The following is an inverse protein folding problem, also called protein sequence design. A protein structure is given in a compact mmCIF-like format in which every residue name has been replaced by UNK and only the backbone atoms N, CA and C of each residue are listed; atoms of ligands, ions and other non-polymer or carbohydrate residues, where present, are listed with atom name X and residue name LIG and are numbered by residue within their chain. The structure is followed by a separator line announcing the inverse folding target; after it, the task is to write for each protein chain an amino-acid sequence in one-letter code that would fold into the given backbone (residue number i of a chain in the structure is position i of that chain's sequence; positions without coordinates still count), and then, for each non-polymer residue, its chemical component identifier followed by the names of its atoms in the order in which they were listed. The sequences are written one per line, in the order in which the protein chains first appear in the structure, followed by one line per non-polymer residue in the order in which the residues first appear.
data_IF_830467767216
#
_entry.id   IF_830467767216
#
_cell.length_a   1.000
_cell.length_b   1.000
_cell.length_c   1.000
_cell.angle_alpha   90.00
_cell.angle_beta   90.00
_cell.angle_gamma   90.00
#
_symmetry.space_group_name_H-M   'P 1'
#
loop_
_entity.id
_entity.type
_entity.pdbx_description
1 polymer ?
#
# COMPACT_ATOMS: atom_id res chain seq x y z
N UNK A 1 24.39 28.92 72.32
CA UNK A 1 23.85 28.42 71.02
C UNK A 1 23.41 27.29 70.64
N UNK A 2 22.12 26.31 70.03
CA UNK A 2 21.56 25.50 70.25
C UNK A 2 21.40 25.32 68.58
N UNK A 3 22.21 24.68 67.35
CA UNK A 3 21.95 24.26 66.30
C UNK A 3 20.75 23.59 65.84
N UNK A 4 19.59 23.93 65.91
CA UNK A 4 18.39 23.44 64.58
C UNK A 4 18.78 22.62 63.88
N UNK A 5 18.65 21.15 64.27
CA UNK A 5 18.91 19.74 63.47
C UNK A 5 17.22 20.02 62.01
N UNK A 6 17.36 20.64 60.61
CA UNK A 6 15.99 20.46 59.85
C UNK A 6 16.11 19.02 59.49
N UNK A 7 15.11 18.15 59.99
CA UNK A 7 14.40 16.63 59.88
C UNK A 7 14.56 17.18 58.04
N UNK A 8 14.91 16.49 57.55
CA UNK A 8 14.15 16.49 55.60
C UNK A 8 13.13 15.42 56.21
N UNK A 9 11.51 15.33 55.82
CA UNK A 9 11.12 14.04 55.77
C UNK A 9 11.03 13.45 54.32
N UNK A 10 11.01 12.23 55.00
CA UNK A 10 11.08 11.52 53.63
C UNK A 10 9.51 11.51 52.58
N UNK A 11 9.85 11.84 51.45
CA UNK A 11 8.47 11.74 50.79
C UNK A 11 8.51 10.55 50.79
N UNK A 12 6.98 10.70 50.74
CA UNK A 12 6.19 8.92 51.28
C UNK A 12 5.76 8.30 49.84
N UNK A 13 6.81 6.86 50.04
CA UNK A 13 6.65 5.85 48.88
C UNK A 13 5.92 6.37 48.12
N UNK A 14 4.63 6.37 48.53
CA UNK A 14 3.74 6.09 47.63
C UNK A 14 3.44 6.83 46.24
N UNK A 15 3.99 8.20 46.24
CA UNK A 15 4.27 9.36 45.32
C UNK A 15 5.11 9.13 44.43
N UNK A 16 6.23 8.66 44.78
CA UNK A 16 7.25 8.12 43.73
C UNK A 16 6.69 7.00 42.89
N UNK A 17 5.84 6.13 43.79
CA UNK A 17 5.49 4.95 42.75
C UNK A 17 4.51 5.52 41.59
N UNK A 18 3.77 6.45 42.10
CA UNK A 18 2.79 7.22 41.04
C UNK A 18 3.58 7.86 40.07
N UNK A 19 4.98 8.41 40.37
CA UNK A 19 5.03 9.31 39.23
C UNK A 19 6.31 8.55 38.58
N UNK A 20 6.21 7.62 39.09
CA UNK A 20 7.08 6.26 37.81
C UNK A 20 6.36 5.81 36.83
N UNK A 21 4.54 5.48 37.23
CA UNK A 21 4.02 5.01 36.78
C UNK A 21 3.33 6.14 35.36
N UNK A 22 3.21 7.12 36.13
CA UNK A 22 2.81 8.61 35.22
C UNK A 22 4.01 8.78 33.98
N UNK A 23 4.83 8.48 34.42
CA UNK A 23 6.03 8.89 33.55
C UNK A 23 6.28 7.76 32.61
N UNK A 24 6.18 6.63 33.03
CA UNK A 24 6.04 5.54 31.96
C UNK A 24 4.70 5.42 31.26
N UNK A 25 3.65 5.83 31.29
CA UNK A 25 2.46 6.23 30.72
C UNK A 25 2.35 7.39 29.61
N UNK A 26 3.31 8.38 29.81
CA UNK A 26 3.31 9.29 29.27
C UNK A 26 4.90 9.24 27.95
N UNK A 27 5.71 8.39 28.57
CA UNK A 27 6.74 7.80 27.57
C UNK A 27 6.40 6.85 26.43
N UNK A 28 5.17 5.90 26.77
CA UNK A 28 4.79 5.15 25.88
C UNK A 28 3.44 6.44 24.37
N UNK A 29 3.12 6.94 25.15
CA UNK A 29 2.33 8.14 24.35
C UNK A 29 3.33 8.46 23.45
N UNK A 30 3.90 9.29 23.90
CA UNK A 30 5.31 9.90 23.39
C UNK A 30 6.11 9.41 22.11
N UNK A 31 6.54 7.87 22.63
CA UNK A 31 6.43 6.84 21.87
C UNK A 31 5.61 6.05 20.72
N UNK A 32 4.43 6.37 21.15
CA UNK A 32 3.42 6.08 20.08
C UNK A 32 3.74 7.36 18.70
N UNK A 33 3.20 8.67 19.63
CA UNK A 33 3.11 9.92 18.58
C UNK A 33 4.15 9.76 17.45
N UNK A 34 5.70 9.36 17.66
CA UNK A 34 7.01 9.61 17.40
C UNK A 34 6.60 8.17 15.71
N UNK A 35 5.87 6.98 16.10
CA UNK A 35 6.08 6.30 15.28
C UNK A 35 5.01 6.41 14.37
N UNK A 36 3.68 7.24 14.41
CA UNK A 36 3.08 7.92 13.34
C UNK A 36 3.26 8.77 12.77
N UNK A 37 4.35 9.44 13.24
CA UNK A 37 4.77 10.84 12.91
C UNK A 37 5.81 10.18 11.63
N UNK A 38 6.78 8.93 11.79
CA UNK A 38 7.83 8.25 10.90
C UNK A 38 6.59 7.74 9.93
N UNK A 39 5.57 6.52 10.00
CA UNK A 39 4.91 7.10 8.80
C UNK A 39 4.05 7.58 7.82
N UNK A 40 4.17 8.38 8.23
CA UNK A 40 3.24 9.67 7.63
C UNK A 40 4.80 10.34 6.56
N UNK A 41 5.61 10.34 7.04
CA UNK A 41 6.87 11.23 6.83
C UNK A 41 7.45 9.96 5.41
N UNK A 42 7.27 8.76 5.77
CA UNK A 42 7.64 7.78 4.95
C UNK A 42 6.71 7.58 3.60
N UNK A 43 5.35 7.90 4.08
CA UNK A 43 4.45 7.73 3.00
C UNK A 43 4.54 9.26 1.94
N UNK A 44 4.59 10.22 2.74
CA UNK A 44 4.66 11.47 1.82
C UNK A 44 6.18 11.51 0.62
N UNK A 45 7.64 10.36 1.06
CA UNK A 45 8.52 10.91 0.70
C UNK A 45 7.96 9.59 -0.50
N UNK A 46 7.44 8.30 -0.31
CA UNK A 46 6.69 7.68 -1.09
C UNK A 46 6.35 8.67 -2.37
N UNK A 47 5.21 9.12 -1.97
CA UNK A 47 4.05 9.85 -3.12
C UNK A 47 4.64 11.10 -3.63
N UNK A 48 6.23 11.60 -3.18
CA UNK A 48 6.98 13.03 -3.70
C UNK A 48 7.41 11.93 -4.72
N UNK A 49 8.53 10.81 -4.73
CA UNK A 49 8.99 10.37 -5.46
C UNK A 49 8.10 9.78 -6.75
N UNK A 50 7.40 8.79 -6.40
CA UNK A 50 6.24 8.25 -7.51
C UNK A 50 5.28 9.32 -8.09
N UNK A 51 4.85 10.08 -7.48
CA UNK A 51 4.10 11.32 -8.51
C UNK A 51 5.04 12.24 -9.03
N UNK A 52 6.08 12.33 -9.31
CA UNK A 52 7.01 12.95 -10.35
C UNK A 52 6.83 12.23 -11.57
N UNK A 53 7.20 10.56 -11.48
CA UNK A 53 6.80 9.65 -12.67
C UNK A 53 5.50 9.97 -13.48
N UNK A 54 6.10 10.71 -15.04
CA UNK A 54 4.85 10.64 -15.96
C UNK A 54 4.27 9.86 -16.38
N UNK A 55 5.12 8.41 -17.12
CA UNK A 55 4.86 7.03 -17.79
C UNK A 55 5.68 6.21 -17.30
N UNK A 56 5.77 5.22 -17.79
CA UNK A 56 6.43 4.02 -17.70
C UNK A 56 6.15 2.52 -18.31
N UNK A 57 7.26 1.95 -18.87
CA UNK A 57 7.33 0.68 -19.16
C UNK A 57 7.86 -0.21 -18.55
N UNK A 58 7.44 -1.55 -18.25
CA UNK A 58 7.94 -2.44 -17.00
C UNK A 58 7.86 -3.71 -17.37
N UNK A 59 9.02 -4.77 -16.82
CA UNK A 59 8.41 -5.67 -16.98
C UNK A 59 7.69 -6.33 -16.04
N UNK A 60 6.84 -7.35 -16.21
CA UNK A 60 5.72 -7.48 -15.37
C UNK A 60 5.56 -9.22 -15.10
N UNK A 61 5.82 -9.43 -13.78
CA UNK A 61 5.47 -10.80 -13.34
C UNK A 61 4.39 -11.14 -12.39
N UNK A 62 3.39 -11.52 -13.01
CA UNK A 62 1.91 -12.03 -12.19
C UNK A 62 2.00 -13.70 -11.60
N UNK A 63 2.33 -13.62 -10.36
CA UNK A 63 1.54 -15.08 -9.28
C UNK A 63 0.80 -15.12 -8.90
N UNK A 64 -0.18 -16.24 -9.12
CA UNK A 64 -1.71 -16.35 -8.30
C UNK A 64 -1.34 -17.61 -7.88
N UNK A 65 -1.47 -17.53 -6.43
CA UNK A 65 -1.35 -18.56 -5.27
C UNK A 65 -2.91 -19.02 -5.00
N UNK A 66 -3.11 -20.09 -4.92
CA UNK A 66 -4.21 -21.03 -4.51
C UNK A 66 -4.05 -22.19 -3.41
N UNK A 67 -4.62 -22.43 -2.59
CA UNK A 67 -4.24 -23.90 -1.63
C UNK A 67 -4.19 -24.53 -2.53
N UNK A 68 -4.08 -25.40 -3.74
CA UNK A 68 -3.42 -26.07 -4.08
C UNK A 68 -3.04 -25.90 -5.68
N UNK A 69 -2.84 -24.61 -6.42
CA UNK A 69 -2.18 -24.05 -7.69
C UNK A 69 -1.17 -23.31 -7.33
N UNK A 70 -0.11 -22.96 -8.04
CA UNK A 70 0.06 -21.29 -8.42
C UNK A 70 0.42 -21.44 -10.01
N UNK A 71 0.29 -20.76 -10.24
CA UNK A 71 0.51 -20.20 -11.67
C UNK A 71 0.61 -18.76 -12.03
N UNK A 72 2.20 -18.98 -12.68
CA UNK A 72 2.84 -17.51 -13.17
C UNK A 72 2.38 -17.56 -14.42
N UNK A 73 2.77 -16.07 -14.65
CA UNK A 73 2.60 -15.55 -15.81
C UNK A 73 3.25 -14.23 -16.13
N UNK A 74 4.03 -13.86 -17.10
CA UNK A 74 5.05 -12.73 -17.65
C UNK A 74 4.16 -11.93 -18.71
N UNK A 75 4.18 -10.74 -18.57
CA UNK A 75 3.89 -9.66 -19.66
C UNK A 75 4.99 -8.12 -19.65
N UNK A 76 3.73 -7.30 -19.94
CA UNK A 76 4.85 -5.77 -20.02
C UNK A 76 3.57 -5.12 -18.79
N UNK A 77 3.96 -4.40 -18.16
CA UNK A 77 2.87 -2.93 -17.78
C UNK A 77 3.76 -1.90 -18.29
N UNK A 78 2.42 -0.98 -18.77
CA UNK A 78 2.52 0.08 -19.37
C UNK A 78 1.59 1.05 -17.89
N UNK A 79 2.18 2.70 -17.51
CA UNK A 79 1.50 3.36 -17.02
C UNK A 79 1.30 4.88 -17.73
N UNK A 80 0.08 5.26 -17.79
CA UNK A 80 0.60 7.09 -18.17
C UNK A 80 -0.20 7.62 -17.40
N UNK A 81 0.29 8.85 -16.36
CA UNK A 81 -0.26 9.26 -15.72
C UNK A 81 -1.53 10.39 -16.74
N UNK A 82 -2.60 10.78 -15.30
CA UNK A 82 -2.62 10.11 -13.82
C UNK A 82 -3.75 9.17 -13.95
N UNK A 83 -4.64 8.59 -15.16
CA UNK A 83 -5.09 7.29 -14.79
C UNK A 83 -5.37 6.21 -16.27
N UNK A 84 -4.53 6.16 -16.74
CA UNK A 84 -4.09 4.93 -17.87
C UNK A 84 -3.26 4.13 -16.95
N UNK A 85 -3.46 2.93 -17.25
CA UNK A 85 -2.51 1.56 -17.16
C UNK A 85 -2.90 0.92 -17.62
N UNK A 86 -1.80 -0.05 -18.50
CA UNK A 86 -2.39 -1.60 -19.43
C UNK A 86 -1.09 -2.81 -18.75
N UNK A 87 -1.74 -3.65 -18.34
CA UNK A 87 -0.92 -5.17 -18.00
C UNK A 87 -1.60 -5.96 -19.01
N UNK A 88 -0.06 -6.42 -19.98
CA UNK A 88 -0.59 -7.36 -21.25
C UNK A 88 0.24 -8.28 -20.87
N UNK A 89 -0.41 -9.56 -20.65
CA UNK A 89 -0.10 -10.91 -20.44
C UNK A 89 0.66 -11.82 -21.89
N UNK A 90 1.93 -12.49 -21.42
CA UNK A 90 2.09 -13.42 -22.57
C UNK A 90 1.38 -14.44 -22.91
N UNK A 91 0.07 -14.51 -22.20
CA UNK A 91 -0.58 -15.47 -22.49
C UNK A 91 -2.42 -15.27 -23.55
N UNK A 92 -2.09 -13.64 -23.43
CA UNK A 92 -3.02 -13.35 -24.32
C UNK A 92 -4.18 -12.74 -23.64
N UNK A 93 -3.63 -12.56 -22.00
CA UNK A 93 -4.99 -11.76 -21.12
C UNK A 93 -4.42 -10.76 -20.71
N UNK A 94 -4.68 -9.37 -20.29
CA UNK A 94 -4.69 -8.48 -19.93
C UNK A 94 -5.78 -7.79 -19.22
N UNK A 95 -5.43 -6.45 -18.36
CA UNK A 95 -5.72 -5.58 -17.51
C UNK A 95 -5.59 -4.12 -18.26
N UNK A 96 -6.86 -3.67 -18.86
CA UNK A 96 -6.21 -2.05 -19.00
C UNK A 96 -7.38 -0.96 -18.88
N UNK A 97 -6.55 -0.19 -17.88
CA UNK A 97 -7.50 0.93 -17.38
C UNK A 97 -7.22 1.83 -18.05
N UNK A 98 -8.32 2.58 -18.63
CA UNK A 98 -8.33 4.31 -19.18
C UNK A 98 -9.34 5.07 -18.37
N UNK A 99 -9.04 6.18 -18.34
CA UNK A 99 -9.69 7.32 -17.27
C UNK A 99 -10.75 6.90 -16.07
N UNK A 100 -12.34 6.13 -16.45
CA UNK A 100 -13.26 6.16 -15.67
C UNK A 100 -13.64 4.16 -16.44
N UNK A 101 -12.85 4.15 -16.93
CA UNK A 101 -13.51 2.28 -16.94
C UNK A 101 -12.08 1.31 -17.28
N UNK A 102 -12.67 -0.17 -16.87
CA UNK A 102 -11.09 -0.72 -16.38
C UNK A 102 -12.00 -2.48 -17.83
N UNK A 103 -11.22 -2.43 -18.26
CA UNK A 103 -11.22 -3.85 -19.32
C UNK A 103 -10.17 -4.61 -19.12
N UNK A 104 -10.63 -6.08 -18.66
CA UNK A 104 -9.87 -6.74 -18.66
C UNK A 104 -10.11 -8.60 -18.92
N UNK A 105 -9.62 -9.42 -19.18
CA UNK A 105 -9.60 -10.47 -19.14
C UNK A 105 -8.41 -11.84 -18.41
N UNK A 106 -8.88 -11.78 -17.13
CA UNK A 106 -7.96 -12.10 -16.07
C UNK A 106 -8.91 -13.10 -15.62
N UNK A 107 -8.52 -14.36 -15.81
CA UNK A 107 -8.83 -15.65 -15.13
C UNK A 107 -10.71 -15.57 -14.82
N UNK A 108 -11.37 -15.34 -13.40
CA UNK A 108 -12.87 -15.54 -13.77
C UNK A 108 -13.47 -13.51 -14.45
N UNK A 109 -12.81 -12.96 -14.52
CA UNK A 109 -12.76 -11.56 -14.90
C UNK A 109 -12.75 -11.04 -16.05
N UNK A 110 -14.00 -11.13 -17.08
CA UNK A 110 -14.01 -10.90 -18.40
C UNK A 110 -14.67 -9.83 -18.48
N UNK A 111 -14.52 -9.08 -19.35
CA UNK A 111 -15.44 -7.53 -19.95
C UNK A 111 -14.90 -5.71 -19.34
N UNK A 112 -15.95 -5.29 -20.31
CA UNK A 112 -15.17 -3.76 -19.60
C UNK A 112 -16.48 -3.43 -18.72
N UNK A 113 -15.86 -2.29 -17.47
CA UNK A 113 -16.39 -2.25 -16.38
C UNK A 113 -16.12 -0.67 -15.96
N UNK A 114 -17.18 0.10 -15.68
CA UNK A 114 -16.95 1.64 -14.98
C UNK A 114 -16.21 1.51 -13.53
N UNK A 115 -15.03 2.23 -14.04
CA UNK A 115 -14.49 2.84 -12.28
C UNK A 115 -15.03 3.31 -10.88
N UNK A 116 -16.54 4.02 -11.65
CA UNK A 116 -17.43 5.36 -11.29
C UNK A 116 -18.60 4.45 -10.44
N UNK A 117 -18.84 3.37 -10.58
CA UNK A 117 -20.09 2.96 -9.93
C UNK A 117 -19.70 1.68 -8.72
N UNK A 118 -18.63 1.88 -8.30
CA UNK A 118 -17.74 1.23 -6.88
C UNK A 118 -18.23 -0.18 -7.01
N UNK A 119 -17.42 -0.77 -5.92
CA UNK A 119 -17.38 -1.99 -5.83
C UNK A 119 -15.83 -2.70 -6.09
N UNK A 120 -15.77 -3.56 -6.51
CA UNK A 120 -14.47 -4.39 -6.37
C UNK A 120 -13.64 -3.83 -7.56
N UNK A 121 -14.47 -3.35 -8.72
CA UNK A 121 -13.58 -3.26 -9.55
C UNK A 121 -13.15 -1.87 -9.66
N UNK A 122 -13.96 -0.91 -9.30
CA UNK A 122 -13.13 0.40 -8.94
C UNK A 122 -11.79 0.11 -7.95
N UNK A 123 -12.05 -1.00 -7.01
CA UNK A 123 -11.05 -0.95 -6.18
C UNK A 123 -10.00 -1.42 -6.52
N UNK A 124 -10.10 -2.25 -7.34
CA UNK A 124 -8.85 -3.12 -8.57
C UNK A 124 -7.82 -1.82 -8.56
N UNK A 125 -8.70 -1.06 -10.04
CA UNK A 125 -8.04 -0.48 -10.74
C UNK A 125 -7.57 0.67 -9.67
N UNK A 126 -7.87 1.41 -8.70
CA UNK A 126 -7.47 2.44 -7.39
C UNK A 126 -6.04 2.07 -6.99
N UNK A 127 -6.36 0.46 -6.60
CA UNK A 127 -5.13 -0.12 -5.68
C UNK A 127 -4.17 -0.06 -6.68
N UNK A 128 -3.96 -0.22 -8.38
CA UNK A 128 -2.64 -0.11 -9.00
C UNK A 128 -2.55 1.38 -9.00
N UNK A 129 -3.32 2.22 -9.09
CA UNK A 129 -3.52 3.73 -9.86
C UNK A 129 -2.82 4.20 -8.69
N UNK A 130 -3.18 3.67 -7.40
CA UNK A 130 -2.36 4.60 -6.39
C UNK A 130 -1.16 4.02 -5.67
N UNK A 131 -0.89 2.83 -6.00
CA UNK A 131 0.24 2.76 -6.17
C UNK A 131 1.54 2.89 -6.84
N UNK A 132 1.05 2.65 -8.17
CA UNK A 132 1.97 3.43 -9.53
C UNK A 132 2.58 4.72 -8.99
N UNK A 133 1.38 5.65 -8.29
CA UNK A 133 1.52 7.05 -8.40
C UNK A 133 2.16 7.53 -6.85
N UNK A 134 2.23 6.54 -5.81
CA UNK A 134 2.56 6.42 -4.60
C UNK A 134 2.00 6.97 -3.45
N UNK A 135 0.11 7.08 -3.88
CA UNK A 135 -0.68 7.37 -3.00
C UNK A 135 -1.53 6.84 -2.20
N UNK A 136 -0.57 6.07 -1.37
CA UNK A 136 -1.48 5.08 -0.74
C UNK A 136 -2.12 5.41 0.63
N UNK A 137 -2.00 6.55 1.06
CA UNK A 137 -2.94 7.43 1.78
C UNK A 137 -4.27 7.75 1.38
N UNK A 138 -4.07 8.15 0.21
CA UNK A 138 -5.35 8.50 -0.85
C UNK A 138 -6.59 7.00 -1.00
N UNK A 139 -5.47 6.25 -1.08
CA UNK A 139 -6.27 4.92 -1.26
C UNK A 139 -6.92 4.63 -0.01
N UNK A 140 -6.21 4.29 0.94
CA UNK A 140 -6.94 3.99 2.68
C UNK A 140 -8.06 5.27 3.16
N UNK A 141 -7.62 6.89 2.74
CA UNK A 141 -8.77 7.63 2.76
C UNK A 141 -10.42 7.10 1.93
N UNK A 142 -10.35 6.61 0.55
CA UNK A 142 -11.33 7.02 -0.11
C UNK A 142 -11.60 5.30 0.03
N UNK A 143 -11.04 4.39 0.25
CA UNK A 143 -11.85 3.00 0.16
C UNK A 143 -11.76 2.13 1.68
N UNK A 144 -11.42 2.64 2.71
CA UNK A 144 -11.66 2.61 4.07
C UNK A 144 -10.18 1.40 4.26
N UNK A 145 -9.11 1.78 4.28
CA UNK A 145 -8.27 0.94 4.55
C UNK A 145 -7.30 1.59 6.00
N UNK A 146 -7.10 0.58 6.62
CA UNK A 146 -5.78 0.50 7.53
C UNK A 146 -4.56 0.66 7.69
N UNK A 147 -3.68 1.86 7.75
CA UNK A 147 -2.58 1.13 6.82
C UNK A 147 -1.63 0.99 8.21
N UNK A 148 -0.66 -0.18 7.43
CA UNK A 148 0.70 -0.59 8.73
C UNK A 148 1.84 -0.45 7.44
N UNK A 149 2.86 0.49 8.37
CA UNK A 149 4.35 0.15 7.90
C UNK A 149 5.03 -0.64 8.32
N UNK A 150 5.94 -1.49 7.58
CA UNK A 150 7.44 -1.51 8.41
C UNK A 150 8.45 -1.31 6.99
N UNK A 151 10.15 -1.94 7.04
CA UNK A 151 10.60 -2.16 6.41
C UNK A 151 11.70 -3.00 6.93
N UNK A 152 11.84 -4.16 6.04
CA UNK A 152 12.34 -5.10 5.78
C UNK A 152 12.96 -5.47 4.74
N UNK A 153 14.00 -6.50 4.39
CA UNK A 153 14.50 -6.94 3.22
C UNK A 153 14.83 -5.80 2.35
N UNK A 154 15.10 -4.42 2.26
CA UNK A 154 15.34 -3.38 1.79
C UNK A 154 14.39 -2.76 0.71
N UNK A 155 13.02 -3.06 1.31
CA UNK A 155 11.53 -2.73 1.11
C UNK A 155 11.29 -1.64 2.15
N UNK A 156 10.49 -0.51 1.95
CA UNK A 156 9.42 -0.05 2.98
C UNK A 156 8.15 -0.82 2.60
N UNK A 157 7.54 -1.82 3.38
CA UNK A 157 6.53 -2.97 2.90
C UNK A 157 5.23 -1.76 3.42
N UNK A 158 4.43 -1.67 2.64
CA UNK A 158 3.09 -0.66 3.38
C UNK A 158 1.65 -1.98 3.17
N UNK A 159 1.34 -2.36 4.34
CA UNK A 159 -0.03 -3.40 4.45
C UNK A 159 -1.13 -2.31 4.69
N UNK A 160 -1.73 -2.20 3.51
CA UNK A 160 -3.35 -2.02 3.48
C UNK A 160 -4.69 -3.05 3.61
N UNK A 161 -5.08 -2.89 4.89
CA UNK A 161 -6.02 -3.89 5.67
C UNK A 161 -7.20 -3.09 4.94
N UNK A 162 -8.89 -4.16 4.80
CA UNK A 162 -9.93 -3.02 5.03
C UNK A 162 -10.38 -3.30 5.91
N UNK A 163 -11.11 -2.14 6.38
CA UNK A 163 -11.43 -1.65 7.85
C UNK A 163 -13.00 -2.47 7.76
N UNK A 164 -13.56 -1.97 6.99
CA UNK A 164 -15.13 -2.47 6.97
C UNK A 164 -15.34 -4.47 6.56
N UNK A 165 -16.01 -5.03 7.09
CA UNK A 165 -16.47 -5.89 6.18
C UNK A 165 -17.28 -5.66 5.37
N UNK A 166 -17.17 -6.48 3.59
CA UNK A 166 -18.12 -5.93 2.90
C UNK A 166 -19.09 -7.65 3.10
N UNK A 167 -20.53 -7.17 2.79
CA UNK A 167 -21.43 -8.00 3.58
C UNK A 167 -21.37 -9.23 2.37
N UNK A 168 -20.65 -9.53 1.35
CA UNK A 168 -19.87 -10.59 0.29
C UNK A 168 -18.84 -10.65 0.10
N UNK A 169 -17.92 -11.12 1.10
CA UNK A 169 -16.74 -11.14 1.11
C UNK A 169 -15.89 -11.53 -0.36
N UNK A 170 -16.25 -10.20 -1.66
CA UNK A 170 -15.93 -10.36 -2.59
C UNK A 170 -14.72 -9.18 -2.72
N UNK A 171 -13.79 -9.31 -3.32
CA UNK A 171 -12.35 -8.37 -3.35
C UNK A 171 -11.72 -8.55 -3.00
N UNK A 172 -10.47 -7.60 -2.57
CA UNK A 172 -9.22 -7.94 -1.72
C UNK A 172 -9.45 -7.72 -0.51
N UNK A 173 -9.13 -8.51 0.73
CA UNK A 173 -9.34 -8.15 2.32
C UNK A 173 -8.11 -7.39 2.32
N UNK A 174 -6.96 -7.67 1.92
CA UNK A 174 -5.42 -7.25 2.25
C UNK A 174 -4.96 -6.61 0.94
N UNK A 175 -4.08 -5.43 0.78
CA UNK A 175 -2.88 -5.01 -0.01
C UNK A 175 -1.62 -5.01 0.20
N UNK A 176 -0.63 -5.24 -0.08
CA UNK A 176 0.83 -5.30 0.10
C UNK A 176 1.31 -4.00 -0.78
N UNK A 177 2.30 -3.15 -0.47
CA UNK A 177 3.05 -2.49 -1.67
C UNK A 177 4.07 -2.63 -0.96
N UNK A 178 5.22 -2.74 -1.95
CA UNK A 178 6.74 -3.05 -1.30
C UNK A 178 7.51 -1.77 -2.35
N UNK A 179 8.05 -0.75 -1.72
CA UNK A 179 8.78 0.25 -2.31
C UNK A 179 10.40 0.16 -1.91
N UNK A 180 11.00 0.06 -2.81
CA UNK A 180 12.50 0.24 -2.51
C UNK A 180 13.04 1.08 -1.56
N UNK A 181 14.09 0.58 -0.54
CA UNK A 181 14.46 1.56 0.52
C UNK A 181 15.17 2.80 -0.15
N UNK A 182 16.01 2.33 -0.98
CA UNK A 182 16.79 3.50 -1.87
C UNK A 182 16.81 4.44 -2.62
N UNK A 183 15.41 4.19 -3.03
CA UNK A 183 14.90 4.77 -4.22
C UNK A 183 13.15 5.29 -3.79
N UNK A 184 13.03 4.71 -3.01
CA UNK A 184 11.08 4.60 -3.02
C UNK A 184 10.11 4.27 -4.13
N UNK A 185 11.23 4.12 -5.51
CA UNK A 185 9.60 3.04 -6.33
C UNK A 185 9.45 1.77 -6.37
N UNK A 186 8.21 1.50 -6.34
CA UNK A 186 7.24 0.34 -6.35
C UNK A 186 7.81 -0.68 -7.46
N UNK A 187 7.86 -1.75 -6.58
CA UNK A 187 8.83 -3.15 -6.78
C UNK A 187 7.66 -4.31 -6.49
N UNK A 188 6.33 -4.56 -6.14
CA UNK A 188 5.55 -5.24 -6.01
C UNK A 188 4.19 -4.75 -5.27
N UNK A 189 3.15 -5.16 -5.79
CA UNK A 189 1.90 -5.41 -5.46
C UNK A 189 1.24 -6.57 -4.74
N UNK A 190 1.08 -6.78 -3.57
CA UNK A 190 0.63 -8.15 -3.35
C UNK A 190 -0.97 -8.06 -3.19
N UNK A 191 -1.63 -8.69 -3.97
CA UNK A 191 -3.25 -8.81 -3.19
C UNK A 191 -3.95 -10.64 -2.10
N UNK A 192 -4.32 -10.24 -1.59
CA UNK A 192 -4.91 -11.03 -0.78
C UNK A 192 -6.62 -11.45 -0.37
N UNK A 193 -7.27 -12.08 -1.16
CA UNK A 193 -9.12 -12.17 -1.36
C UNK A 193 -9.25 -12.65 -0.07
N UNK A 194 -10.38 -12.54 0.16
CA UNK A 194 -11.52 -13.34 1.15
C UNK A 194 -11.00 -14.83 1.77
N UNK A 195 -10.77 -15.65 0.58
CA UNK A 195 -10.61 -16.81 0.50
C UNK A 195 -8.74 -17.52 0.81
N UNK A 196 -7.69 -16.20 1.02
CA UNK A 196 -6.73 -16.32 1.31
C UNK A 196 -5.78 -16.40 0.36
N UNK A 197 -6.23 -16.47 -0.83
CA UNK A 197 -5.45 -16.93 -2.64
C UNK A 197 -4.65 -15.21 -2.99
N UNK A 198 -3.19 -15.57 -3.21
CA UNK A 198 -2.45 -14.34 -3.16
C UNK A 198 -2.49 -14.43 -4.52
N UNK A 199 -2.07 -13.02 -4.89
CA UNK A 199 -2.29 -12.47 -6.37
C UNK A 199 -0.99 -11.72 -6.42
N UNK A 200 0.31 -11.72 -6.80
CA UNK A 200 1.53 -11.08 -6.58
C UNK A 200 1.89 -10.40 -8.10
N UNK A 201 1.75 -9.25 -8.38
CA UNK A 201 2.76 -8.31 -8.97
C UNK A 201 3.72 -7.75 -9.33
N UNK A 202 5.26 -8.55 -9.67
CA UNK A 202 6.66 -8.00 -9.36
C UNK A 202 6.50 -7.02 -10.72
N UNK A 203 7.33 -5.80 -10.39
CA UNK A 203 7.57 -4.98 -11.69
C UNK A 203 9.37 -4.85 -11.26
N UNK A 204 9.82 -5.15 -12.53
CA UNK A 204 11.04 -5.09 -13.15
C UNK A 204 11.46 -4.79 -14.32
N UNK A 205 12.55 -4.26 -14.58
CA UNK A 205 13.39 -3.55 -15.90
C UNK A 205 12.29 -1.93 -15.78
N UNK A 206 12.06 -1.47 -15.28
CA UNK A 206 11.76 -0.05 -15.19
C UNK A 206 12.09 0.87 -15.80
N UNK A 207 11.23 1.11 -17.55
CA UNK A 207 11.65 2.55 -18.02
C UNK A 207 10.89 3.64 -17.68
N UNK A 208 11.69 4.91 -17.11
CA UNK A 208 10.84 5.65 -16.38
C UNK A 208 10.80 6.81 -17.75
N UNK A 209 9.54 7.79 -17.67
CA UNK A 209 9.51 9.00 -18.75
C UNK A 209 9.12 8.71 -20.24
N UNK A 210 9.31 7.60 -20.21
CA UNK A 210 9.16 6.93 -21.61
C UNK A 210 7.70 7.33 -22.54
N UNK A 211 7.93 7.71 -23.99
CA UNK A 211 6.79 7.77 -24.85
C UNK A 211 5.73 6.26 -24.63
N UNK A 212 4.24 6.06 -24.51
CA UNK A 212 3.50 4.97 -24.89
C UNK A 212 2.44 5.43 -25.72
N UNK A 213 2.37 4.42 -26.57
CA UNK A 213 1.22 4.62 -27.66
C UNK A 213 -0.12 4.42 -27.01
N UNK A 214 -0.85 5.54 -27.49
CA UNK A 214 -2.26 5.46 -26.64
C UNK A 214 -2.88 4.48 -27.41
N UNK A 215 -2.57 3.78 -28.46
CA UNK A 215 -3.61 2.65 -28.93
C UNK A 215 -2.94 1.69 -27.27
N UNK A 216 -2.49 1.38 -27.10
CA UNK A 216 -2.17 0.54 -25.89
C UNK A 216 -3.01 0.60 -24.53
N UNK A 217 -3.28 1.49 -24.63
CA UNK A 217 -4.98 1.64 -23.27
C UNK A 217 -6.40 1.71 -23.98
N UNK A 218 -6.32 1.50 -25.36
CA UNK A 218 -7.44 1.40 -26.04
C UNK A 218 -8.18 -0.08 -26.06
N UNK A 219 -9.92 0.37 -25.88
CA UNK A 219 -10.42 -1.24 -25.39
C UNK A 219 -11.13 -1.52 -27.24
#
# INVERSE_FOLDING_TARGET
MQAGTVFATPFPRFIIIQMKKLLAVISIVLFAIQLQAQDIVLLNQIKTTNGKIKSFEADLENTLTKPKKTTTQNGTLYFVKPYEFAALFTTGRFMIVNENRIKMDIGLFHGTFKLKDGGMMQSLGNIFLYGFQGRIQDLANDNGYSLKTKTENGFHVITATIIKKRLIGIGYKTVVFKYHTDNFLLSEIVLYDYSGNQDSYVISNVKYDVPINKKTFQF
#
